data_IF_918659119779
#
_entry.id   IF_918659119779
#
_cell.length_a   1.000
_cell.length_b   1.000
_cell.length_c   1.000
_cell.angle_alpha   90.00
_cell.angle_beta   90.00
_cell.angle_gamma   90.00
#
_symmetry.space_group_name_H-M   'P 1'
#
loop_
_entity.id
_entity.type
_entity.pdbx_description
1 polymer ?
#
# COMPACT_ATOMS: atom_id res chain seq x y z
N UNK A 1 -26.67 -10.55 -28.20
CA UNK A 1 -26.76 -10.12 -26.52
C UNK A 1 -27.50 -9.25 -26.55
N UNK A 2 -28.65 -9.29 -26.14
CA UNK A 2 -29.73 -7.93 -25.65
C UNK A 2 -29.16 -7.68 -24.94
N UNK A 3 -28.63 -5.86 -24.19
CA UNK A 3 -28.47 -5.05 -23.59
C UNK A 3 -28.48 -5.69 -22.06
N UNK A 4 -30.08 -6.08 -21.69
CA UNK A 4 -30.27 -6.92 -20.83
C UNK A 4 -29.51 -7.56 -19.82
N UNK A 5 -29.06 -8.82 -20.80
CA UNK A 5 -28.31 -9.66 -20.99
C UNK A 5 -27.53 -9.22 -20.00
N UNK A 6 -26.09 -8.57 -20.52
CA UNK A 6 -24.97 -7.84 -20.37
C UNK A 6 -25.10 -7.14 -18.94
N UNK A 7 -25.88 -6.61 -18.86
CA UNK A 7 -26.36 -5.59 -17.28
C UNK A 7 -26.47 -6.89 -16.04
N UNK A 8 -27.26 -7.90 -16.51
CA UNK A 8 -27.44 -9.06 -15.47
C UNK A 8 -26.23 -9.69 -15.79
N UNK A 9 -25.49 -9.80 -16.73
CA UNK A 9 -23.74 -10.69 -16.05
C UNK A 9 -23.11 -9.65 -15.17
N UNK A 10 -22.84 -8.69 -15.74
CA UNK A 10 -22.13 -7.87 -14.94
C UNK A 10 -22.82 -7.40 -12.96
N UNK A 11 -24.15 -7.60 -13.44
CA UNK A 11 -24.51 -7.43 -11.60
C UNK A 11 -23.87 -8.91 -11.13
N UNK A 12 -23.85 -9.87 -11.52
CA UNK A 12 -23.56 -11.44 -10.89
C UNK A 12 -21.91 -11.56 -10.89
N UNK A 13 -21.22 -11.03 -11.39
CA UNK A 13 -19.84 -10.82 -11.40
C UNK A 13 -19.97 -9.95 -10.25
N UNK A 14 -20.06 -8.66 -9.97
CA UNK A 14 -20.18 -7.84 -9.09
C UNK A 14 -20.40 -8.54 -7.50
N UNK A 15 -21.54 -9.40 -7.76
CA UNK A 15 -21.82 -10.52 -6.71
C UNK A 15 -21.01 -11.61 -6.57
N UNK A 16 -20.14 -11.91 -6.92
CA UNK A 16 -19.74 -12.79 -7.00
C UNK A 16 -18.12 -12.50 -6.10
N UNK A 17 -17.13 -11.02 -6.69
CA UNK A 17 -17.01 -10.21 -5.96
C UNK A 17 -16.70 -9.98 -4.86
N UNK A 18 -18.23 -9.74 -4.10
CA UNK A 18 -18.47 -8.93 -2.52
C UNK A 18 -18.52 -10.60 -2.25
N UNK A 19 -19.01 -12.00 -2.65
CA UNK A 19 -18.45 -13.33 -1.91
C UNK A 19 -17.64 -13.34 -1.20
N UNK A 20 -16.80 -13.49 -2.03
CA UNK A 20 -15.52 -14.03 -2.23
C UNK A 20 -14.75 -13.30 -1.24
N UNK A 21 -15.07 -12.10 -1.06
CA UNK A 21 -14.19 -10.91 0.14
C UNK A 21 -14.78 -11.07 1.50
N UNK A 22 -16.48 -11.78 1.91
CA UNK A 22 -16.90 -12.03 2.71
C UNK A 22 -16.78 -13.23 3.77
N UNK A 23 -15.93 -13.92 2.86
CA UNK A 23 -15.68 -15.49 3.59
C UNK A 23 -14.40 -15.51 4.00
N UNK A 24 -13.48 -14.58 4.83
CA UNK A 24 -12.39 -14.52 6.12
C UNK A 24 -12.99 -13.97 7.04
N UNK A 25 -14.18 -14.48 7.64
CA UNK A 25 -14.99 -13.87 9.09
C UNK A 25 -14.93 -14.85 10.06
N UNK A 26 -13.95 -15.63 10.65
CA UNK A 26 -13.55 -16.46 11.23
C UNK A 26 -12.79 -16.38 12.70
N UNK A 27 -13.43 -15.88 13.66
CA UNK A 27 -12.44 -15.82 15.22
C UNK A 27 -10.94 -15.40 14.74
N UNK A 28 -10.63 -14.43 15.52
CA UNK A 28 -9.85 -14.37 17.10
C UNK A 28 -9.54 -12.72 17.98
N UNK A 29 -10.18 -12.48 18.37
CA UNK A 29 -10.10 -11.02 19.13
C UNK A 29 -8.97 -11.35 19.95
N UNK A 30 -7.66 -10.41 19.59
CA UNK A 30 -6.66 -10.17 20.30
C UNK A 30 -6.78 -8.73 19.83
N UNK A 31 -7.69 -7.92 20.90
CA UNK A 31 -7.35 -6.64 20.98
C UNK A 31 -6.16 -6.04 21.69
N UNK A 32 -5.09 -6.27 20.99
CA UNK A 32 -3.81 -5.65 22.25
C UNK A 32 -2.67 -5.32 21.41
N UNK A 33 -2.55 -4.04 20.72
CA UNK A 33 -1.23 -2.96 20.15
C UNK A 33 -1.63 -2.75 18.69
N UNK A 34 -2.70 -1.80 17.95
CA UNK A 34 -2.81 -1.27 16.89
C UNK A 34 -1.94 -0.08 17.21
N UNK A 35 -0.95 -0.05 17.69
CA UNK A 35 0.15 1.55 17.53
C UNK A 35 0.12 2.18 16.22
N UNK A 36 -0.72 2.91 15.81
CA UNK A 36 -0.08 4.16 15.14
C UNK A 36 0.13 3.86 13.59
N UNK A 37 -0.68 3.43 12.74
CA UNK A 37 -0.52 2.79 11.45
C UNK A 37 -1.50 4.34 10.58
N UNK A 38 -0.45 5.27 11.03
CA UNK A 38 -0.51 6.32 9.62
C UNK A 38 0.24 6.23 8.60
N UNK A 39 -0.98 5.61 8.22
CA UNK A 39 0.06 4.66 6.42
C UNK A 39 1.56 5.00 5.73
N UNK A 40 2.10 4.34 6.41
CA UNK A 40 3.75 4.54 5.96
C UNK A 40 3.89 4.20 5.06
N UNK A 41 4.38 5.31 4.16
CA UNK A 41 4.65 4.92 2.39
C UNK A 41 5.99 4.21 2.62
N UNK A 42 6.18 3.01 1.66
CA UNK A 42 7.13 2.11 1.27
C UNK A 42 8.29 3.03 1.08
N UNK A 43 9.36 2.37 1.93
CA UNK A 43 10.79 3.21 1.89
C UNK A 43 11.36 3.17 0.61
N UNK A 44 12.10 4.47 0.34
CA UNK A 44 12.66 4.79 -0.86
C UNK A 44 14.32 4.06 -1.32
N UNK A 45 14.26 3.26 -2.32
CA UNK A 45 15.76 2.64 -2.73
C UNK A 45 16.58 4.06 -2.93
N UNK A 46 18.00 3.17 -2.95
CA UNK A 46 19.06 4.45 -3.98
C UNK A 46 18.41 5.26 -5.29
N UNK A 47 18.80 6.48 -4.79
CA UNK A 47 18.39 7.03 -6.21
C UNK A 47 16.75 7.27 -6.47
N UNK A 48 16.00 6.54 -5.15
CA UNK A 48 13.80 6.99 -5.12
C UNK A 48 14.08 8.41 -4.97
N UNK A 49 12.99 8.69 -4.75
CA UNK A 49 12.09 10.22 -3.96
C UNK A 49 12.02 9.99 -2.73
N UNK A 50 12.61 11.08 -1.92
CA UNK A 50 11.68 11.17 -0.53
C UNK A 50 11.30 12.68 -0.23
N UNK A 51 10.38 12.93 -1.31
CA UNK A 51 9.51 13.99 -1.33
C UNK A 51 8.50 13.43 -0.15
N UNK A 52 8.49 14.27 1.19
CA UNK A 52 7.26 14.00 2.18
C UNK A 52 6.30 13.82 1.16
N UNK A 53 5.91 12.52 2.06
CA UNK A 53 5.56 11.62 3.19
C UNK A 53 7.11 10.88 3.05
N UNK A 54 7.33 10.18 1.87
CA UNK A 54 8.27 9.31 1.40
C UNK A 54 9.49 9.15 2.53
N UNK A 55 10.33 8.61 2.77
CA UNK A 55 11.41 8.34 3.53
C UNK A 55 12.29 7.21 2.95
N UNK A 56 13.29 7.71 3.28
CA UNK A 56 14.28 6.76 2.66
C UNK A 56 14.74 5.64 3.24
N UNK A 57 15.54 4.51 2.53
CA UNK A 57 16.01 3.41 3.83
C UNK A 57 16.89 3.58 4.13
N UNK A 58 17.06 2.89 5.53
CA UNK A 58 17.44 4.02 6.63
C UNK A 58 19.19 4.01 6.33
N UNK A 59 19.87 3.41 5.34
CA UNK A 59 21.48 3.44 5.01
C UNK A 59 21.46 4.51 4.09
N UNK A 60 20.40 5.09 3.95
CA UNK A 60 20.52 6.57 2.98
C UNK A 60 19.47 7.62 3.26
N UNK A 61 20.15 8.93 2.85
CA UNK A 61 20.21 9.84 3.45
C UNK A 61 19.75 10.53 2.35
N UNK A 62 18.21 11.41 2.29
CA UNK A 62 17.68 12.99 1.89
C UNK A 62 18.48 13.41 1.74
N UNK A 63 19.04 13.97 0.17
CA UNK A 63 20.15 15.63 -0.47
C UNK A 63 19.08 16.02 -0.75
N UNK A 64 19.58 17.19 -1.21
CA UNK A 64 19.08 18.69 -1.13
C UNK A 64 17.87 18.77 -2.76
N UNK A 65 18.87 17.44 -3.47
CA UNK A 65 17.52 17.53 -4.91
C UNK A 65 16.57 16.17 -4.62
N UNK A 66 16.25 15.85 -2.81
CA UNK A 66 14.93 15.37 -2.75
C UNK A 66 15.45 14.04 -3.11
N UNK A 67 16.35 13.29 -3.17
CA UNK A 67 16.90 11.46 -3.98
C UNK A 67 17.55 10.90 -2.30
N UNK A 68 17.17 9.99 -2.55
CA UNK A 68 18.25 9.16 -1.28
C UNK A 68 19.34 8.35 -1.91
N UNK A 69 20.25 9.08 -1.59
CA UNK A 69 22.03 8.65 -2.19
C UNK A 69 22.71 8.04 -0.03
N UNK A 70 23.65 7.38 -0.19
CA UNK A 70 24.74 7.20 0.57
C UNK A 70 25.25 8.41 1.16
N UNK A 71 25.12 8.54 2.53
CA UNK A 71 26.23 9.47 3.38
C UNK A 71 27.48 9.54 2.44
N UNK A 72 27.62 10.72 2.11
CA UNK A 72 28.85 11.01 1.33
C UNK A 72 29.96 10.61 2.77
N UNK A 73 30.80 9.55 2.75
CA UNK A 73 31.72 9.34 4.05
C UNK A 73 32.81 10.02 3.53
N UNK A 74 33.03 10.94 4.23
CA UNK A 74 34.25 11.89 4.56
C UNK A 74 35.54 10.76 4.85
N UNK A 75 36.51 10.78 3.82
CA UNK A 75 37.85 10.64 4.31
C UNK A 75 38.10 11.83 4.05
#
# INVERSE_FOLDING_TARGET
MNFATKIVILLLVAALILAVTSEKGDSSSDDNEAKETEGELPLSDFYGSCVRPKKCKPHLKCNAAQICVFPKTGR
#
